data_IF_955734975003
#
_entry.id   IF_955734975003
#
_cell.length_a   1.000
_cell.length_b   1.000
_cell.length_c   1.000
_cell.angle_alpha   90.00
_cell.angle_beta   90.00
_cell.angle_gamma   90.00
#
_symmetry.space_group_name_H-M   'P 1'
#
loop_
_entity.id
_entity.type
_entity.pdbx_description
1 polymer ?
#
# COMPACT_ATOMS: atom_id res chain seq x y z
N UNK A 1 6.55 26.95 -1.77
CA UNK A 1 6.84 26.17 -0.53
C UNK A 1 5.73 24.86 -0.16
N UNK A 2 6.24 23.88 -0.98
CA UNK A 2 4.91 22.42 -1.60
C UNK A 2 4.28 22.69 0.39
N UNK A 3 2.91 23.29 0.52
CA UNK A 3 2.43 23.00 2.07
C UNK A 3 1.30 21.61 1.16
N UNK A 4 2.09 20.56 1.21
CA UNK A 4 1.53 19.54 1.02
C UNK A 4 1.33 18.91 2.32
N UNK A 5 -0.02 19.00 2.62
CA UNK A 5 0.27 18.14 4.27
C UNK A 5 0.83 16.82 4.49
N UNK A 6 1.35 16.35 5.04
CA UNK A 6 1.47 14.71 5.13
C UNK A 6 0.28 13.89 5.02
N UNK A 7 -0.70 13.87 5.50
CA UNK A 7 -1.58 13.38 5.13
C UNK A 7 -2.07 13.13 3.69
N UNK A 8 -1.73 14.52 2.87
CA UNK A 8 -2.18 14.47 1.46
C UNK A 8 -1.17 13.48 0.59
N UNK A 9 0.30 13.63 1.21
CA UNK A 9 0.84 12.49 0.34
C UNK A 9 0.60 11.39 1.03
N UNK A 10 0.24 10.97 2.37
CA UNK A 10 -0.05 9.87 2.86
C UNK A 10 -1.07 9.00 1.87
N UNK A 11 -2.44 9.79 1.75
CA UNK A 11 -3.49 9.72 0.50
C UNK A 11 -2.85 9.10 -0.41
N UNK A 12 -2.08 9.93 -1.39
CA UNK A 12 -1.58 9.68 -2.50
C UNK A 12 -1.17 8.26 -2.48
N UNK A 13 -0.06 7.56 -1.55
CA UNK A 13 0.71 6.54 -1.18
C UNK A 13 -0.17 5.29 -1.52
N UNK A 14 -1.03 5.66 -0.66
CA UNK A 14 -2.31 4.73 0.00
C UNK A 14 -3.19 4.42 -1.41
N UNK A 15 -3.40 5.25 -2.48
CA UNK A 15 -4.37 5.60 -3.37
C UNK A 15 -3.37 4.60 -4.73
N UNK A 16 -2.34 4.73 -4.53
CA UNK A 16 -1.59 4.25 -5.31
C UNK A 16 -1.41 3.37 -5.48
N UNK A 17 -1.07 2.92 -4.20
CA UNK A 17 -0.58 0.82 -4.24
C UNK A 17 -2.30 0.16 -4.98
N UNK A 18 -2.93 0.72 -4.01
CA UNK A 18 -4.36 0.49 -4.37
C UNK A 18 -5.04 0.39 -5.31
N UNK A 19 -4.61 1.13 -6.71
CA UNK A 19 -4.86 1.07 -7.78
C UNK A 19 -3.81 0.24 -8.49
N UNK A 20 -2.40 0.29 -8.10
CA UNK A 20 -2.03 -1.20 -9.15
C UNK A 20 -2.79 -2.60 -8.52
N UNK A 21 -2.67 -2.71 -7.25
CA UNK A 21 -2.99 -4.22 -6.65
C UNK A 21 -4.27 -4.41 -7.74
N UNK A 22 -5.35 -3.71 -7.55
CA UNK A 22 -6.71 -3.25 -8.72
C UNK A 22 -6.54 -3.75 -10.23
N UNK A 23 -5.17 -2.81 -10.72
CA UNK A 23 -4.82 -3.37 -12.09
C UNK A 23 -3.91 -4.66 -12.50
N UNK A 24 -3.94 -5.06 -11.20
CA UNK A 24 -2.85 -6.69 -11.33
C UNK A 24 -3.83 -7.87 -11.22
N UNK A 25 -5.37 -6.98 -11.02
CA UNK A 25 -6.32 -8.27 -10.37
C UNK A 25 -5.92 -9.04 -9.16
N UNK A 26 -5.14 -8.23 -8.12
CA UNK A 26 -4.58 -8.88 -6.79
C UNK A 26 -6.41 -8.35 -5.81
N UNK A 27 -6.87 -9.40 -5.27
CA UNK A 27 -7.68 -9.05 -3.84
C UNK A 27 -6.40 -8.63 -2.87
N UNK A 28 -7.15 -8.49 -1.69
CA UNK A 28 -5.52 -7.66 -0.47
C UNK A 28 -5.69 -9.20 0.06
N UNK A 29 -6.24 -10.20 -0.14
CA UNK A 29 -5.67 -11.45 0.24
C UNK A 29 -4.67 -12.38 -0.53
N UNK A 30 -4.78 -11.76 -1.79
CA UNK A 30 -3.96 -12.34 -3.33
C UNK A 30 -2.71 -11.12 -3.03
N UNK A 31 -2.87 -10.36 -2.60
CA UNK A 31 -1.87 -9.43 -2.58
C UNK A 31 -0.42 -9.45 -0.91
N UNK A 32 -1.53 -9.82 0.08
CA UNK A 32 -1.42 -9.90 1.73
C UNK A 32 -0.16 -11.62 1.12
N UNK A 33 -0.96 -12.50 0.40
CA UNK A 33 0.24 -13.71 0.50
C UNK A 33 1.03 -13.19 -0.20
N UNK A 34 1.55 -12.89 -1.40
CA UNK A 34 2.33 -12.52 -2.44
C UNK A 34 3.10 -11.48 -1.90
N UNK A 35 2.82 -10.74 -0.91
CA UNK A 35 3.68 -9.97 -0.40
C UNK A 35 4.65 -10.49 1.11
N UNK A 36 3.60 -11.56 1.71
CA UNK A 36 3.82 -12.06 2.90
C UNK A 36 3.91 -10.92 4.16
N UNK A 37 2.84 -10.24 3.90
CA UNK A 37 2.10 -8.56 4.70
C UNK A 37 0.83 -9.71 5.27
N UNK A 38 0.62 -9.20 6.55
CA UNK A 38 -0.45 -9.82 7.02
C UNK A 38 -1.84 -9.11 6.53
N UNK A 39 -2.69 -9.66 6.16
CA UNK A 39 -4.24 -9.42 5.55
C UNK A 39 -4.74 -8.00 6.42
N UNK A 40 -4.70 -8.27 7.88
CA UNK A 40 -5.35 -7.06 8.81
C UNK A 40 -4.04 -5.97 8.49
N UNK A 41 -3.15 -6.20 7.93
CA UNK A 41 -2.11 -4.95 8.39
C UNK A 41 -2.08 -3.99 6.72
N UNK A 42 -2.53 -4.71 5.81
CA UNK A 42 -2.47 -4.19 4.42
C UNK A 42 -4.11 -3.65 4.33
N UNK A 43 -4.91 -4.58 5.33
CA UNK A 43 -6.45 -3.31 5.55
C UNK A 43 -5.98 -2.52 6.61
N UNK A 44 -5.19 -2.18 7.55
CA UNK A 44 -5.33 -0.91 8.05
C UNK A 44 -4.37 0.26 6.92
N UNK A 45 -3.10 -0.46 6.14
CA UNK A 45 -2.79 0.07 5.77
C UNK A 45 -3.39 0.96 4.59
N UNK A 46 -4.41 0.00 3.67
CA UNK A 46 -5.52 0.81 2.95
C UNK A 46 -6.85 1.61 3.27
N UNK A 47 -6.71 1.28 5.09
CA UNK A 47 -8.17 2.42 5.21
C UNK A 47 -7.34 3.59 5.83
N UNK A 48 -6.44 3.57 6.78
CA UNK A 48 -5.85 4.40 7.23
C UNK A 48 -4.58 5.06 7.51
N UNK A 49 -3.66 4.47 6.65
CA UNK A 49 -2.72 4.86 5.54
C UNK A 49 -1.14 4.50 6.44
N UNK A 50 -1.58 3.78 7.79
CA UNK A 50 -0.69 3.24 8.32
C UNK A 50 -0.01 1.80 8.18
N UNK A 51 1.64 2.10 8.16
CA UNK A 51 2.22 0.62 7.86
C UNK A 51 3.55 0.94 8.51
N UNK A 52 4.33 0.13 8.68
CA UNK A 52 5.71 -0.15 8.92
C UNK A 52 6.69 0.01 7.51
N UNK A 53 7.73 0.78 7.40
CA UNK A 53 8.43 0.82 6.09
C UNK A 53 8.93 -0.64 5.68
N UNK A 54 9.25 -1.50 6.35
CA UNK A 54 9.80 -2.79 5.69
C UNK A 54 8.30 -3.56 4.88
N UNK A 55 7.46 -4.04 5.10
CA UNK A 55 5.33 -3.86 5.16
C UNK A 55 5.47 -3.12 3.92
N UNK A 56 5.69 -2.15 3.77
CA UNK A 56 5.73 -1.38 2.51
C UNK A 56 6.17 -1.52 1.69
N UNK A 57 7.68 -1.62 2.21
CA UNK A 57 8.52 -2.22 0.90
C UNK A 57 8.30 -3.44 -0.15
N UNK A 58 7.70 -4.11 0.94
CA UNK A 58 6.88 -6.11 0.60
C UNK A 58 5.74 -5.64 -0.39
N UNK A 59 5.06 -4.48 0.00
CA UNK A 59 3.94 -3.99 -1.30
C UNK A 59 4.44 -3.90 -2.04
N UNK A 60 5.28 -2.93 -2.13
CA UNK A 60 5.77 -2.13 -3.45
C UNK A 60 6.82 -3.17 -4.14
N UNK A 61 7.18 -3.92 -3.72
CA UNK A 61 7.99 -5.29 -4.62
C UNK A 61 7.23 -6.17 -5.24
N UNK A 62 5.68 -6.42 -4.74
CA UNK A 62 4.95 -6.97 -5.58
C UNK A 62 4.21 -6.41 -6.74
N UNK A 63 3.92 -4.76 -6.45
CA UNK A 63 3.12 -3.81 -7.28
C UNK A 63 4.16 -3.26 -8.34
N UNK A 64 5.13 -3.84 -8.19
CA UNK A 64 5.91 -3.57 -9.09
C UNK A 64 6.40 -2.07 -8.91
N UNK A 65 6.77 -1.10 -7.80
CA UNK A 65 6.72 0.17 -7.11
C UNK A 65 8.70 0.38 -6.72
N UNK A 66 9.14 -1.23 -7.26
CA UNK A 66 10.56 -1.11 -6.86
C UNK A 66 11.76 -0.70 -8.01
#
# INVERSE_FOLDING_TARGET
MLLVSLSKTEKKLVNNIRKRRLQMNLTREGLAERSGVPLPTLRKFEQKGLIFLDSFLKLLSVVGGL
#
